data_IF_726883665949
#
_entry.id   IF_726883665949
#
_cell.length_a   1.000
_cell.length_b   1.000
_cell.length_c   1.000
_cell.angle_alpha   90.00
_cell.angle_beta   90.00
_cell.angle_gamma   90.00
#
_symmetry.space_group_name_H-M   'P 1'
#
loop_
_entity.id
_entity.type
_entity.pdbx_description
1 polymer ?
#
# COMPACT_ATOMS: atom_id res chain seq x y z
N UNK A 1 38.74 13.19 -12.30
CA UNK A 1 39.54 13.91 -10.76
C UNK A 1 38.83 15.23 -11.09
N UNK A 2 38.09 16.30 -12.01
CA UNK A 2 37.93 17.39 -11.15
C UNK A 2 36.64 17.41 -10.11
N UNK A 3 35.36 16.52 -10.74
CA UNK A 3 34.37 16.16 -9.80
C UNK A 3 34.85 15.42 -8.16
N UNK A 4 35.63 15.38 -8.35
CA UNK A 4 36.37 13.99 -6.75
C UNK A 4 36.71 14.89 -5.89
N UNK A 5 37.48 15.77 -6.32
CA UNK A 5 38.47 17.08 -5.86
C UNK A 5 37.41 18.14 -5.46
N UNK A 6 36.19 18.53 -5.40
CA UNK A 6 35.35 19.64 -5.35
C UNK A 6 34.29 18.53 -4.38
N UNK A 7 34.06 17.41 -4.42
CA UNK A 7 33.46 16.96 -3.74
C UNK A 7 33.58 16.64 -2.45
N UNK A 8 34.99 15.94 -1.94
CA UNK A 8 35.40 15.88 -1.34
C UNK A 8 35.68 17.35 -0.33
N UNK A 9 36.33 18.03 -1.16
CA UNK A 9 36.19 19.49 -0.57
C UNK A 9 34.50 20.19 -0.03
N UNK A 10 34.02 19.85 -0.68
CA UNK A 10 32.29 20.41 0.07
C UNK A 10 31.84 19.36 0.93
N UNK A 11 32.20 18.32 1.14
CA UNK A 11 31.71 17.39 2.39
C UNK A 11 32.97 17.75 3.49
N UNK A 12 34.24 18.40 3.32
CA UNK A 12 34.90 19.00 4.36
C UNK A 12 34.55 20.54 4.85
N UNK A 13 33.38 20.99 4.69
CA UNK A 13 33.07 22.70 4.69
C UNK A 13 32.11 22.27 5.46
N UNK A 14 31.36 23.52 6.41
CA UNK A 14 30.59 23.96 6.90
C UNK A 14 29.43 23.97 5.88
N UNK A 15 28.71 23.07 4.90
CA UNK A 15 27.65 23.10 3.98
C UNK A 15 26.27 23.59 5.11
N UNK A 16 25.10 24.11 4.34
CA UNK A 16 24.08 24.43 5.06
C UNK A 16 23.18 23.27 4.79
N UNK A 17 22.68 22.92 5.39
CA UNK A 17 21.54 21.27 5.34
C UNK A 17 21.24 21.28 4.17
N UNK A 18 20.69 21.78 3.34
CA UNK A 18 20.14 21.70 1.75
C UNK A 18 21.33 21.79 0.55
N UNK A 19 22.33 22.34 0.76
CA UNK A 19 23.75 21.94 -0.09
C UNK A 19 24.15 20.98 0.41
N UNK A 20 24.22 20.18 1.74
CA UNK A 20 24.35 19.28 1.84
C UNK A 20 23.69 18.08 1.43
N UNK A 21 22.45 18.06 1.80
CA UNK A 21 21.22 17.49 0.73
C UNK A 21 21.83 16.96 -0.84
N UNK A 22 21.82 18.38 -1.54
CA UNK A 22 21.63 18.14 -2.83
C UNK A 22 23.24 17.41 -3.44
N UNK A 23 24.14 17.67 -2.62
CA UNK A 23 25.43 16.42 -2.62
C UNK A 23 25.28 15.30 -2.19
N UNK A 24 24.51 14.94 -1.24
CA UNK A 24 24.32 13.52 -1.09
C UNK A 24 23.35 12.99 -2.03
N UNK A 25 22.30 13.39 -3.24
CA UNK A 25 21.78 13.36 -4.44
C UNK A 25 22.28 12.91 -5.48
N UNK A 26 23.74 14.21 -5.91
CA UNK A 26 24.71 14.21 -6.91
C UNK A 26 25.67 13.01 -6.62
N UNK A 27 25.85 12.65 -5.75
CA UNK A 27 26.70 11.10 -5.07
C UNK A 27 26.09 9.79 -5.44
N UNK A 28 24.71 10.13 -5.15
CA UNK A 28 23.95 8.92 -5.48
C UNK A 28 23.68 8.58 -6.90
N UNK A 29 23.65 9.64 -7.37
CA UNK A 29 23.08 9.79 -9.03
C UNK A 29 24.32 9.68 -10.02
N UNK A 30 25.74 9.76 -9.44
CA UNK A 30 26.52 9.69 -10.34
C UNK A 30 27.18 8.56 -11.11
N UNK A 31 28.15 7.87 -12.06
CA UNK A 31 28.74 7.04 -12.73
C UNK A 31 29.24 5.95 -11.15
N UNK A 32 28.74 4.71 -11.59
CA UNK A 32 29.55 3.94 -10.64
C UNK A 32 30.92 3.51 -10.63
N UNK A 33 31.85 4.42 -11.11
CA UNK A 33 33.35 4.92 -11.30
C UNK A 33 33.59 5.56 -9.95
N UNK A 34 33.00 7.09 -10.63
CA UNK A 34 33.44 7.89 -9.75
C UNK A 34 32.75 7.77 -8.65
N UNK A 35 31.40 7.18 -8.28
CA UNK A 35 31.02 6.71 -7.22
C UNK A 35 31.65 5.63 -5.87
N UNK A 36 32.03 4.83 -6.71
CA UNK A 36 33.66 3.99 -5.86
C UNK A 36 34.95 4.30 -5.59
N UNK A 37 35.15 5.27 -6.32
CA UNK A 37 36.50 6.12 -6.48
C UNK A 37 35.99 6.96 -5.08
N UNK A 38 34.81 7.58 -4.94
CA UNK A 38 34.53 8.48 -3.63
C UNK A 38 34.63 7.58 -2.53
N UNK A 39 33.85 6.20 -2.65
CA UNK A 39 33.41 5.60 -1.10
C UNK A 39 34.67 5.09 -0.89
N UNK A 40 36.11 4.88 -1.50
CA UNK A 40 37.45 4.35 -0.99
C UNK A 40 37.68 5.62 0.05
N UNK A 41 37.39 6.53 0.33
CA UNK A 41 37.94 7.70 1.46
C UNK A 41 36.75 8.11 2.13
N UNK A 42 35.91 7.69 2.48
CA UNK A 42 34.85 7.22 3.09
C UNK A 42 34.65 5.68 4.05
N UNK A 43 34.16 6.04 5.36
CA UNK A 43 33.84 5.11 6.21
C UNK A 43 32.62 4.94 5.83
N UNK A 44 32.05 3.26 5.92
CA UNK A 44 30.81 2.85 5.77
C UNK A 44 30.00 3.33 6.87
N UNK A 45 29.88 4.03 7.72
CA UNK A 45 28.88 5.04 8.45
C UNK A 45 28.58 6.20 7.43
N UNK A 46 29.43 6.96 7.20
CA UNK A 46 29.52 8.03 6.56
C UNK A 46 28.79 7.65 4.82
N UNK A 47 29.26 6.88 4.24
CA UNK A 47 28.22 6.21 3.10
C UNK A 47 27.09 6.29 3.13
N UNK A 48 26.90 5.11 4.37
CA UNK A 48 24.68 5.06 4.71
C UNK A 48 24.53 6.04 4.83
N UNK A 49 25.00 7.33 6.04
CA UNK A 49 24.27 8.58 6.28
C UNK A 49 24.10 9.34 5.02
N UNK A 50 24.91 9.55 3.75
CA UNK A 50 24.73 10.05 2.78
C UNK A 50 23.57 9.21 1.96
N UNK A 51 23.42 7.98 2.19
CA UNK A 51 22.31 7.07 1.31
C UNK A 51 21.28 7.47 2.09
N UNK A 52 21.13 7.29 3.25
CA UNK A 52 19.83 8.23 4.13
C UNK A 52 19.51 9.46 3.82
N UNK A 53 20.35 9.88 3.70
CA UNK A 53 19.78 11.73 3.67
C UNK A 53 19.49 12.08 2.03
N UNK A 54 20.12 10.64 1.43
CA UNK A 54 20.01 10.96 0.05
C UNK A 54 18.39 10.32 -0.20
N UNK A 55 18.13 9.85 0.56
CA UNK A 55 16.53 9.07 0.43
C UNK A 55 15.49 10.01 0.76
N UNK A 56 15.84 10.07 2.02
CA UNK A 56 14.78 11.51 2.88
C UNK A 56 14.72 12.23 1.61
N UNK A 57 15.57 13.12 1.28
CA UNK A 57 15.39 14.21 0.04
C UNK A 57 14.68 13.83 -1.23
N UNK A 58 14.80 12.82 -2.24
CA UNK A 58 14.44 12.38 -2.66
C UNK A 58 14.59 11.27 -3.30
N UNK A 59 12.91 10.60 -3.16
CA UNK A 59 11.68 9.17 -3.00
C UNK A 59 12.15 7.87 -3.94
N UNK A 60 13.16 8.80 -5.37
CA UNK A 60 13.72 7.85 -6.46
C UNK A 60 15.07 8.05 -5.93
N UNK A 61 15.48 8.19 -4.77
CA UNK A 61 17.40 8.08 -4.81
C UNK A 61 17.69 6.70 -4.72
N UNK A 62 16.43 5.29 -3.78
CA UNK A 62 16.92 4.23 -3.42
C UNK A 62 17.21 3.19 -4.80
N UNK A 63 16.55 3.93 -5.76
CA UNK A 63 16.99 2.99 -7.49
C UNK A 63 18.38 2.91 -7.48
N UNK A 64 18.82 3.78 -7.38
CA UNK A 64 20.52 4.13 -7.61
C UNK A 64 21.27 3.45 -6.42
N UNK A 65 20.94 3.64 -5.44
CA UNK A 65 21.31 2.93 -4.40
C UNK A 65 22.19 1.41 -4.67
N UNK A 66 23.17 0.80 -5.04
CA UNK A 66 23.00 -0.45 -5.48
C UNK A 66 23.69 -1.29 -4.08
N UNK A 67 24.22 -1.06 -3.10
CA UNK A 67 24.51 -1.72 -2.16
C UNK A 67 23.35 -0.84 -0.70
N UNK A 68 21.91 -1.75 -0.45
CA UNK A 68 20.97 -1.83 0.50
C UNK A 68 21.49 -2.23 1.54
N UNK A 69 21.17 -1.67 2.95
CA UNK A 69 21.34 -2.00 4.25
C UNK A 69 19.83 -2.01 4.56
N UNK A 70 19.26 -3.03 5.98
CA UNK A 70 18.14 -2.89 5.85
C UNK A 70 17.64 -1.82 6.95
N UNK A 71 18.70 -0.69 6.83
CA UNK A 71 18.46 0.43 7.72
C UNK A 71 18.06 1.88 6.41
N UNK A 72 18.48 1.51 5.73
CA UNK A 72 18.41 2.42 4.33
C UNK A 72 17.31 2.42 3.89
N UNK A 73 17.00 0.91 3.79
CA UNK A 73 15.60 0.35 2.87
C UNK A 73 14.04 1.10 3.63
N UNK A 74 14.41 0.15 5.10
CA UNK A 74 13.94 1.16 6.14
C UNK A 74 13.11 2.54 6.23
N UNK A 75 14.31 3.57 6.42
CA UNK A 75 13.94 5.00 6.18
C UNK A 75 13.26 5.30 4.68
N UNK A 76 13.88 4.49 3.60
CA UNK A 76 13.02 5.26 2.33
C UNK A 76 11.42 4.75 2.42
N UNK A 77 11.16 3.65 3.34
CA UNK A 77 9.68 3.61 2.94
C UNK A 77 8.97 3.98 4.48
N UNK A 78 9.47 4.65 5.39
CA UNK A 78 9.29 5.55 5.71
C UNK A 78 8.79 6.88 5.51
N UNK A 79 9.71 7.31 4.45
CA UNK A 79 9.11 8.67 4.02
C UNK A 79 8.27 8.67 2.86
N UNK A 80 8.58 7.09 1.96
CA UNK A 80 7.33 7.26 1.05
C UNK A 80 7.43 5.44 0.77
N UNK A 81 6.25 4.88 1.27
CA UNK A 81 5.78 3.29 1.35
C UNK A 81 6.15 2.43 -0.08
N UNK A 82 6.12 3.49 -1.32
CA UNK A 82 5.78 3.06 -2.58
C UNK A 82 7.35 2.99 -2.86
N UNK A 83 8.37 3.61 -2.31
CA UNK A 83 9.75 3.61 -2.39
C UNK A 83 10.14 1.65 -2.08
N UNK A 84 9.34 0.61 -1.42
CA UNK A 84 9.27 -0.87 -1.58
C UNK A 84 9.66 -0.99 -2.68
N UNK A 85 8.79 -0.83 -3.61
CA UNK A 85 8.63 -1.24 -5.43
C UNK A 85 10.56 -1.11 -6.01
N UNK A 86 11.17 -0.40 -5.22
CA UNK A 86 12.78 -0.35 -5.87
C UNK A 86 13.73 -0.83 -5.27
N UNK A 87 13.01 -1.80 -4.60
CA UNK A 87 13.95 -2.80 -3.42
C UNK A 87 13.75 -3.97 -4.47
N UNK A 88 14.80 -4.76 -4.83
CA UNK A 88 14.71 -6.05 -5.74
C UNK A 88 15.82 -7.34 -4.73
N UNK A 89 14.35 -7.73 -3.68
CA UNK A 89 14.23 -8.64 -2.73
C UNK A 89 15.01 -9.73 -3.36
N UNK A 90 14.98 -10.59 -4.22
CA UNK A 90 16.12 -11.40 -4.85
C UNK A 90 17.44 -10.98 -5.01
N UNK A 91 17.98 -9.81 -4.75
CA UNK A 91 19.07 -9.48 -4.40
C UNK A 91 20.15 -9.66 -3.13
N UNK A 92 18.64 -9.41 -2.13
CA UNK A 92 18.85 -9.30 -0.90
C UNK A 92 18.41 -10.67 -0.41
N UNK A 93 18.06 -11.48 -0.75
CA UNK A 93 17.91 -12.66 -0.14
C UNK A 93 19.33 -13.34 0.31
N UNK A 94 18.92 -13.83 1.71
CA UNK A 94 20.37 -14.15 2.31
C UNK A 94 21.24 -13.21 3.05
N UNK A 95 20.56 -12.20 2.91
CA UNK A 95 21.73 -11.01 3.65
C UNK A 95 20.64 -10.42 4.56
N UNK A 96 19.47 -10.20 4.18
CA UNK A 96 18.38 -9.52 5.30
C UNK A 96 17.83 -10.85 6.11
N UNK A 97 17.75 -11.05 7.37
CA UNK A 97 16.42 -12.27 8.13
C UNK A 97 15.62 -11.78 7.70
N UNK A 98 14.40 -12.68 7.90
CA UNK A 98 12.60 -13.04 7.58
C UNK A 98 12.37 -11.46 8.49
N UNK A 99 12.62 -11.15 9.38
CA UNK A 99 11.62 -9.95 10.43
C UNK A 99 12.49 -8.37 9.78
N UNK A 100 13.67 -8.84 9.48
CA UNK A 100 14.10 -7.11 8.73
C UNK A 100 13.00 -7.10 7.71
N UNK A 101 12.89 -7.61 6.65
CA UNK A 101 11.97 -7.81 5.63
C UNK A 101 10.57 -7.70 5.62
N UNK A 102 9.93 -8.56 7.14
CA UNK A 102 9.15 -7.89 7.51
C UNK A 102 8.50 -6.55 8.16
N UNK A 103 9.36 -6.25 8.33
CA UNK A 103 9.52 -4.70 9.46
C UNK A 103 9.49 -3.76 8.36
N UNK A 104 10.55 -3.82 7.03
CA UNK A 104 10.42 -2.83 6.25
C UNK A 104 8.92 -2.90 5.55
N UNK A 105 8.58 -4.14 5.10
CA UNK A 105 7.17 -4.61 4.21
C UNK A 105 6.19 -3.88 5.19
N UNK A 106 6.03 -3.95 6.69
CA UNK A 106 5.04 -3.36 7.21
C UNK A 106 4.80 -1.53 7.50
N UNK A 107 6.20 -0.90 7.80
CA UNK A 107 6.44 0.07 7.89
C UNK A 107 5.99 0.72 6.23
N UNK A 108 6.46 -0.03 5.20
CA UNK A 108 5.52 0.95 3.62
C UNK A 108 4.07 0.68 3.70
N UNK A 109 3.53 -0.52 3.95
CA UNK A 109 1.98 -0.91 4.50
C UNK A 109 1.35 0.45 5.51
N UNK A 110 1.91 0.42 6.71
CA UNK A 110 1.75 1.75 7.23
C UNK A 110 1.72 3.08 6.38
N UNK A 111 2.95 3.50 6.13
CA UNK A 111 3.05 4.52 5.18
C UNK A 111 1.92 4.57 4.09
N UNK A 112 1.87 3.71 3.39
CA UNK A 112 1.09 4.15 2.33
C UNK A 112 0.36 2.58 1.53
N UNK A 113 -1.52 2.34 2.20
CA UNK A 113 -1.63 1.08 2.23
C UNK A 113 -1.82 0.43 0.54
N UNK A 114 -1.78 1.24 -0.11
CA UNK A 114 -1.18 0.59 -2.20
C UNK A 114 0.25 0.12 -2.16
N UNK A 115 0.92 -0.10 -1.08
CA UNK A 115 2.19 -0.09 -1.36
C UNK A 115 2.44 -1.83 -1.12
N UNK A 116 1.07 -2.32 -0.58
CA UNK A 116 0.69 -3.85 -0.43
C UNK A 116 1.08 -4.45 -1.84
N UNK A 117 0.81 -3.96 -3.01
CA UNK A 117 0.66 -4.55 -4.39
C UNK A 117 2.18 -4.87 -4.46
N UNK A 118 3.34 -4.01 -4.00
CA UNK A 118 4.33 -4.83 -4.47
C UNK A 118 4.97 -5.75 -3.17
N UNK A 119 4.08 -6.40 -1.95
CA UNK A 119 4.65 -6.78 -1.33
C UNK A 119 4.61 -8.71 -1.62
N UNK A 120 4.92 -9.25 -1.91
CA UNK A 120 5.28 -11.24 -2.15
C UNK A 120 4.44 -11.95 -1.26
N UNK A 121 4.88 -11.69 0.22
CA UNK A 121 4.08 -12.37 0.83
C UNK A 121 3.49 -11.56 2.15
N UNK A 122 2.24 -11.11 1.83
CA UNK A 122 1.13 -10.42 2.18
C UNK A 122 0.41 -11.05 3.78
N UNK A 123 0.80 -10.76 5.08
CA UNK A 123 -0.21 -10.76 6.01
C UNK A 123 -1.26 -10.63 6.52
N UNK A 124 -2.09 -11.10 6.94
CA UNK A 124 -3.34 -10.56 7.37
C UNK A 124 -3.21 -9.45 7.77
N UNK A 125 -2.49 -8.77 8.59
CA UNK A 125 -2.01 -7.78 9.67
C UNK A 125 -1.69 -6.60 8.15
N UNK A 126 -1.42 -7.16 7.54
CA UNK A 126 -0.47 -5.96 6.51
C UNK A 126 -1.94 -5.69 5.63
N UNK A 127 -2.28 -6.76 4.83
CA UNK A 127 -3.76 -6.80 4.63
C UNK A 127 -4.76 -5.41 4.96
N UNK A 128 -5.28 -5.62 6.17
CA UNK A 128 -6.31 -5.21 7.10
C UNK A 128 -5.64 -3.71 7.59
N UNK A 129 -4.31 -3.37 8.07
CA UNK A 129 -3.34 -1.93 7.34
C UNK A 129 -3.81 -1.43 6.42
N UNK A 130 -3.66 -1.52 5.51
CA UNK A 130 -4.49 -1.37 3.87
C UNK A 130 -5.27 -0.97 3.79
N UNK A 131 -6.54 -1.55 3.62
CA UNK A 131 -7.66 -1.67 3.73
C UNK A 131 -8.55 -0.96 4.46
N UNK A 132 -8.21 -0.80 5.48
CA UNK A 132 -8.37 0.70 6.67
C UNK A 132 -7.70 1.73 6.27
N UNK A 133 -6.57 2.29 5.78
CA UNK A 133 -6.44 3.54 4.90
C UNK A 133 -7.11 3.78 3.53
N UNK A 134 -7.18 2.59 3.26
CA UNK A 134 -7.93 2.76 1.69
C UNK A 134 -8.67 1.69 1.17
N UNK A 135 -9.97 1.26 1.42
CA UNK A 135 -10.88 0.20 1.16
C UNK A 135 -10.69 -0.59 -0.13
N UNK A 136 -10.31 0.46 -1.11
CA UNK A 136 -10.07 0.15 -2.85
C UNK A 136 -8.87 -0.64 -2.67
N UNK A 137 -7.87 -0.77 -1.60
CA UNK A 137 -6.76 -1.32 -2.16
C UNK A 137 -7.05 -2.63 -1.59
N UNK A 138 -8.55 -3.19 -1.59
CA UNK A 138 -8.79 -4.76 -1.40
C UNK A 138 -8.01 -5.38 -2.63
N UNK A 139 -8.33 -4.58 -4.07
CA UNK A 139 -7.94 -5.00 -5.00
C UNK A 139 -5.87 -5.79 -5.60
N UNK A 140 -5.58 -4.86 -4.36
CA UNK A 140 -4.13 -5.57 -4.12
C UNK A 140 -3.76 -7.15 -2.91
N UNK A 141 -4.69 -7.22 -2.16
CA UNK A 141 -4.73 -8.22 -1.17
C UNK A 141 -5.01 -9.80 -1.94
N UNK A 142 -3.87 -10.76 -2.28
CA UNK A 142 -4.08 -11.56 -2.75
C UNK A 142 -4.84 -12.93 -2.15
N UNK A 143 -4.78 -12.80 -0.47
CA UNK A 143 -5.81 -13.60 -0.15
C UNK A 143 -6.81 -13.14 0.80
N UNK A 144 -7.83 -13.08 0.20
CA UNK A 144 -9.10 -12.32 1.00
C UNK A 144 -10.33 -13.14 1.88
N UNK A 145 -10.05 -12.48 3.60
CA UNK A 145 -10.73 -13.55 4.32
C UNK A 145 -12.17 -12.29 4.50
N UNK A 146 -13.06 -13.05 5.17
CA UNK A 146 -14.21 -12.15 5.28
C UNK A 146 -14.17 -11.11 6.29
N UNK A 147 -13.34 -10.94 6.80
CA UNK A 147 -12.40 -9.72 7.69
C UNK A 147 -11.86 -8.59 7.09
N UNK A 148 -10.95 -9.04 6.40
CA UNK A 148 -10.44 -8.25 4.87
C UNK A 148 -11.68 -7.54 4.26
N UNK A 149 -12.19 -8.43 3.92
CA UNK A 149 -13.34 -8.01 2.97
C UNK A 149 -14.48 -6.59 3.20
N UNK A 150 -14.63 -7.20 4.78
CA UNK A 150 -15.77 -6.37 5.90
C UNK A 150 -14.90 -4.93 6.51
N UNK A 151 -13.54 -5.44 6.34
CA UNK A 151 -12.94 -3.67 6.36
C UNK A 151 -12.78 -2.75 5.24
N UNK A 152 -12.75 -3.72 4.54
CA UNK A 152 -12.53 -3.02 2.68
C UNK A 152 -13.95 -1.99 2.66
N UNK A 153 -14.87 -2.98 2.82
CA UNK A 153 -16.35 -2.25 2.53
C UNK A 153 -16.86 -1.28 3.33
N UNK A 154 -16.55 -1.35 4.55
CA UNK A 154 -17.04 -0.17 5.74
C UNK A 154 -16.33 1.19 5.38
N UNK A 155 -14.98 0.94 4.78
CA UNK A 155 -13.53 2.18 4.45
C UNK A 155 -14.93 2.90 3.36
N UNK A 156 -14.86 1.92 2.65
CA UNK A 156 -15.49 2.14 1.08
C UNK A 156 -16.76 1.25 0.43
N UNK A 157 -17.88 1.24 0.57
CA UNK A 157 -18.76 0.50 -0.03
C UNK A 157 -18.27 0.23 -1.37
N UNK A 158 -18.02 1.00 -2.12
CA UNK A 158 -17.34 0.37 -3.62
C UNK A 158 -16.10 -0.36 -3.84
N UNK A 159 -15.70 -0.51 -2.88
CA UNK A 159 -14.16 -2.06 -2.19
C UNK A 159 -15.21 -3.30 -2.81
N UNK A 160 -16.53 -3.33 -2.55
CA UNK A 160 -17.53 -4.25 -3.41
C UNK A 160 -16.93 -5.26 -4.59
N UNK A 161 -16.66 -3.90 -5.16
CA UNK A 161 -16.11 -4.44 -6.83
C UNK A 161 -14.84 -5.35 -6.87
N UNK A 162 -14.06 -5.69 -5.86
CA UNK A 162 -12.90 -6.19 -5.45
C UNK A 162 -13.32 -7.69 -4.85
N UNK A 163 -14.07 -7.83 -4.27
CA UNK A 163 -14.50 -9.13 -3.26
C UNK A 163 -14.58 -10.46 -4.35
N UNK A 164 -13.97 -11.08 -4.00
CA UNK A 164 -13.93 -12.68 -4.77
C UNK A 164 -14.60 -13.40 -4.88
N UNK A 165 -14.94 -13.18 -3.24
CA UNK A 165 -16.33 -14.00 -2.64
C UNK A 165 -17.33 -13.75 -1.97
N UNK A 166 -18.12 -12.90 -2.33
CA UNK A 166 -19.33 -11.97 -1.88
C UNK A 166 -20.41 -13.21 -0.94
N UNK A 167 -20.19 -12.53 -0.01
CA UNK A 167 -21.21 -13.10 1.20
C UNK A 167 -22.35 -11.85 1.51
N UNK A 168 -23.74 -12.75 1.76
CA UNK A 168 -24.62 -11.47 2.05
C UNK A 168 -24.45 -10.06 3.07
N UNK A 169 -23.42 -10.80 3.80
CA UNK A 169 -23.12 -9.67 5.15
C UNK A 169 -22.03 -8.87 4.27
N UNK A 170 -21.08 -9.37 3.45
CA UNK A 170 -19.91 -8.26 3.19
C UNK A 170 -20.75 -7.36 1.99
N UNK A 171 -21.59 -7.89 1.56
CA UNK A 171 -22.90 -7.05 0.26
C UNK A 171 -23.73 -5.82 1.27
N UNK A 172 -24.51 -6.56 2.20
CA UNK A 172 -25.37 -5.82 3.36
C UNK A 172 -24.22 -4.14 4.04
N UNK A 173 -23.09 -4.80 4.38
CA UNK A 173 -22.14 -3.77 4.71
C UNK A 173 -21.75 -2.90 3.80
N UNK A 174 -21.44 -3.02 2.61
CA UNK A 174 -20.86 -2.27 1.42
C UNK A 174 -21.98 -1.07 1.54
N UNK A 175 -23.36 -2.09 0.84
CA UNK A 175 -24.88 -1.14 0.65
C UNK A 175 -24.74 -0.01 1.33
N UNK A 176 -25.01 -0.64 3.01
CA UNK A 176 -24.94 0.44 4.17
C UNK A 176 -24.16 1.70 4.47
N UNK A 177 -22.57 1.06 3.55
CA UNK A 177 -21.84 2.25 3.54
C UNK A 177 -22.21 3.05 2.48
N UNK A 178 -22.28 2.66 1.29
CA UNK A 178 -22.67 3.34 -0.20
C UNK A 178 -23.53 2.47 -0.95
N UNK A 179 -25.15 2.93 -0.81
CA UNK A 179 -26.23 2.74 -1.51
C UNK A 179 -25.79 2.37 -3.30
N UNK A 180 -24.83 3.22 -4.33
CA UNK A 180 -24.65 2.75 -5.21
C UNK A 180 -23.85 1.55 -5.03
N UNK A 181 -23.13 1.25 -4.41
CA UNK A 181 -22.48 0.01 -4.12
C UNK A 181 -23.07 -1.38 -4.67
N UNK A 182 -24.69 -1.47 -4.36
CA UNK A 182 -25.51 -2.37 -5.21
C UNK A 182 -25.51 -2.60 -6.47
N UNK A 183 -24.68 -1.97 -7.49
CA UNK A 183 -24.35 -2.39 -8.62
C UNK A 183 -23.29 -3.09 -8.89
N UNK A 184 -22.69 -3.32 -7.65
CA UNK A 184 -21.58 -4.62 -8.28
C UNK A 184 -22.00 -5.46 -7.02
N UNK A 185 -23.18 -6.12 -6.49
CA UNK A 185 -23.50 -6.80 -6.08
C UNK A 185 -24.11 -7.54 -7.61
N UNK A 186 -23.23 -9.34 -7.34
CA UNK A 186 -23.42 -10.38 -8.19
C UNK A 186 -24.89 -10.46 -7.99
N UNK A 187 -25.47 -10.80 -9.66
CA UNK A 187 -26.57 -11.11 -9.55
C UNK A 187 -27.59 -12.37 -9.28
N UNK A 188 -26.83 -13.23 -9.37
CA UNK A 188 -26.92 -14.42 -8.76
C UNK A 188 -27.39 -14.41 -7.04
N UNK A 189 -27.22 -13.67 -6.24
CA UNK A 189 -27.00 -13.18 -4.83
C UNK A 189 -28.48 -11.88 -4.78
N UNK A 190 -28.66 -11.16 -5.69
CA UNK A 190 -29.70 -10.03 -5.33
C UNK A 190 -30.99 -10.36 -4.64
N UNK A 191 -31.69 -11.65 -5.04
CA UNK A 191 -32.77 -11.54 -3.74
C UNK A 191 -32.62 -11.87 -3.04
N UNK A 192 -31.83 -13.05 -2.30
CA UNK A 192 -31.57 -12.76 -1.45
C UNK A 192 -30.76 -12.16 -0.58
N UNK A 193 -29.79 -10.77 -0.86
CA UNK A 193 -29.37 -10.02 0.01
C UNK A 193 -30.14 -8.84 -0.03
N UNK A 194 -31.25 -8.97 -0.65
CA UNK A 194 -32.27 -7.65 -0.76
C UNK A 194 -33.35 -8.06 0.16
N UNK A 195 -33.54 -9.41 0.66
CA UNK A 195 -34.48 -9.73 1.63
C UNK A 195 -34.19 -9.91 2.67
N UNK A 196 -32.51 -10.40 2.83
CA UNK A 196 -31.90 -9.99 4.41
C UNK A 196 -32.01 -8.77 4.54
N UNK A 197 -31.46 -7.84 3.91
CA UNK A 197 -31.74 -5.95 3.89
C UNK A 197 -32.89 -5.41 4.15
N UNK A 198 -33.85 -6.03 3.38
CA UNK A 198 -35.25 -5.09 3.78
C UNK A 198 -35.59 -6.03 5.65
N UNK A 199 -35.50 -7.21 5.66
CA UNK A 199 -35.49 -7.44 7.28
C UNK A 199 -34.69 -7.40 8.19
N UNK A 200 -33.62 -6.68 7.92
CA UNK A 200 -32.71 -6.02 8.86
C UNK A 200 -32.97 -4.76 9.05
N UNK A 201 -33.36 -3.80 7.92
CA UNK A 201 -34.16 -2.47 7.92
C UNK A 201 -34.79 -2.19 7.11
N UNK A 202 -35.55 -2.00 6.97
CA UNK A 202 -36.88 -2.12 6.19
C UNK A 202 -37.09 -0.48 5.14
N UNK A 203 -36.51 0.32 5.71
CA UNK A 203 -36.08 1.18 4.98
C UNK A 203 -34.96 1.74 3.96
N UNK A 204 -34.44 0.58 3.54
CA UNK A 204 -33.58 -0.10 2.54
C UNK A 204 -34.45 -0.43 1.45
N UNK A 205 -35.45 -0.53 1.54
CA UNK A 205 -36.38 -0.85 0.65
C UNK A 205 -36.60 0.08 -0.49
N UNK A 206 -36.53 1.41 -0.34
CA UNK A 206 -36.42 2.51 -1.12
C UNK A 206 -35.06 2.41 -1.87
N UNK A 207 -34.06 1.38 -1.73
CA UNK A 207 -32.86 1.64 -2.34
C UNK A 207 -32.15 0.51 -3.14
N UNK A 208 -33.11 -0.70 -2.81
CA UNK A 208 -33.09 -2.16 -3.91
C UNK A 208 -34.33 -1.68 -4.76
N UNK A 209 -35.24 -1.04 -4.90
CA UNK A 209 -36.84 -0.65 -5.46
C UNK A 209 -35.88 -0.30 -7.20
N UNK A 210 -34.63 0.42 -7.25
CA UNK A 210 -34.13 0.36 -8.30
C UNK A 210 -33.37 -0.89 -8.90
N UNK A 211 -33.05 -1.67 -8.63
CA UNK A 211 -32.33 -3.27 -9.05
C UNK A 211 -33.40 -3.68 -10.26
N UNK A 212 -32.25 -4.41 -10.89
CA UNK A 212 -33.16 -5.30 -11.75
C UNK A 212 -33.85 -6.63 -11.24
N UNK A 213 -34.79 -6.36 -10.27
CA UNK A 213 -35.29 -7.52 -9.07
C UNK A 213 -36.38 -7.61 -9.92
N UNK A 214 -36.51 -9.16 -9.90
CA UNK A 214 -37.58 -9.88 -9.61
C UNK A 214 -39.05 -9.02 -9.15
N UNK A 215 -39.54 -8.02 -9.32
CA UNK A 215 -40.48 -7.27 -8.77
C UNK A 215 -41.66 -8.27 -7.78
N UNK A 216 -41.81 -9.33 -8.37
CA UNK A 216 -42.68 -10.09 -7.89
C UNK A 216 -42.29 -11.20 -6.61
N UNK A 217 -41.24 -10.99 -6.21
CA UNK A 217 -40.65 -11.86 -5.65
C UNK A 217 -40.48 -11.04 -3.85
N UNK A 218 -39.97 -9.43 -4.18
CA UNK A 218 -40.43 -8.58 -3.03
C UNK A 218 -41.86 -8.59 -2.42
N UNK A 219 -42.39 -8.47 -3.61
CA UNK A 219 -43.70 -8.17 -3.25
C UNK A 219 -44.67 -9.05 -2.44
N UNK A 220 -44.31 -10.44 -3.12
CA UNK A 220 -44.89 -11.39 -2.31
C UNK A 220 -44.45 -11.83 -1.18
N UNK A 221 -43.02 -11.42 -1.08
CA UNK A 221 -42.33 -11.30 1.19
C UNK A 221 -42.57 -10.05 1.45
N UNK A 222 -43.27 -8.73 0.87
CA UNK A 222 -43.75 -7.87 2.02
C UNK A 222 -45.24 -7.96 1.89
N UNK A 223 -45.96 -8.48 1.25
CA UNK A 223 -47.27 -9.26 1.12
C UNK A 223 -47.72 -9.84 2.69
N UNK A 224 -46.94 -11.13 2.94
CA UNK A 224 -46.80 -12.11 4.06
C UNK A 224 -46.77 -11.80 5.04
N UNK A 225 -45.66 -10.34 5.65
CA UNK A 225 -45.99 -9.93 6.48
C UNK A 225 -46.59 -8.58 7.41
N UNK A 226 -47.69 -8.80 6.79
CA UNK A 226 -48.75 -7.91 6.32
C UNK A 226 -49.69 -8.61 7.34
#
# INVERSE_FOLDING_TARGET
MKNKNIILNKLNNKLSKEEFNELCLELVMQDEKTLNEIKLNLTKEQINEIYINAVKFDRLALQFIKEKTPKICLEAVRENGLAIRCIKWDELKGKFSKEQIEEICVEAVKQNGDSLMYIEDQTEKMCLMAVRQNGMSLKHVKNQSDNICLEAVRENGYALYYVEKQTPKICIEAIKNDEHALVFVEDYQIDKICLEAIRENPCVYSLVKGCKLNRNLIKNYLNRDL
#
